data_IF_113103512246
#
_entry.id   IF_113103512246
#
_cell.length_a   1.000
_cell.length_b   1.000
_cell.length_c   1.000
_cell.angle_alpha   90.00
_cell.angle_beta   90.00
_cell.angle_gamma   90.00
#
_symmetry.space_group_name_H-M   'P 1'
#
loop_
_entity.id
_entity.type
_entity.pdbx_description
1 polymer ?
#
# COMPACT_ATOMS: atom_id res chain seq x y z
N UNK A 1 -19.06 -4.43 0.38
CA UNK A 1 -17.66 -3.80 0.56
C UNK A 1 -17.85 -2.16 0.31
N UNK A 2 -16.49 -1.35 0.82
CA UNK A 2 -16.99 0.11 0.28
C UNK A 2 -15.27 0.50 0.03
N UNK A 3 -15.25 1.54 -0.78
CA UNK A 3 -14.32 2.20 -1.34
C UNK A 3 -13.88 3.23 -0.06
N UNK A 4 -12.76 3.23 0.87
CA UNK A 4 -12.93 4.71 1.25
C UNK A 4 -11.59 5.39 1.15
N UNK A 5 -10.84 5.31 0.24
CA UNK A 5 -10.33 5.58 -0.28
C UNK A 5 -9.75 5.18 -2.22
N UNK A 6 -9.45 6.17 -3.28
CA UNK A 6 -9.22 5.95 -4.19
C UNK A 6 -9.01 7.51 -5.09
N UNK A 7 -7.20 7.34 -4.71
CA UNK A 7 -6.63 8.44 -5.75
C UNK A 7 -5.42 8.04 -5.51
N UNK A 8 -4.66 9.21 -6.06
CA UNK A 8 -2.59 9.80 -5.94
C UNK A 8 -2.87 9.59 -4.63
N UNK A 9 -1.66 9.20 -3.60
CA UNK A 9 -1.57 8.95 -2.73
C UNK A 9 0.26 9.64 -3.07
N UNK A 10 0.20 11.20 -2.11
CA UNK A 10 2.07 11.14 -2.64
C UNK A 10 2.13 11.67 -1.03
N UNK A 11 3.48 11.27 -0.44
CA UNK A 11 4.39 11.36 0.63
C UNK A 11 5.25 12.17 0.38
N UNK A 12 5.35 13.47 0.96
CA UNK A 12 6.45 14.17 0.37
C UNK A 12 7.62 13.86 1.95
N UNK A 13 7.75 12.58 2.43
CA UNK A 13 8.76 12.68 3.87
C UNK A 13 8.38 13.38 5.06
N UNK A 14 8.81 13.34 6.12
CA UNK A 14 8.60 13.61 7.55
C UNK A 14 8.43 15.11 7.55
N UNK A 15 7.69 15.76 8.53
CA UNK A 15 7.42 17.27 8.69
C UNK A 15 9.20 17.87 8.94
N UNK A 16 9.52 18.99 8.58
CA UNK A 16 10.79 19.66 8.46
C UNK A 16 11.54 19.03 7.81
N UNK A 17 11.40 18.05 6.77
CA UNK A 17 12.12 17.71 5.66
C UNK A 17 13.19 17.39 6.05
N UNK A 18 14.15 16.55 5.44
CA UNK A 18 15.77 16.64 5.69
C UNK A 18 16.71 17.93 5.51
N UNK A 19 17.16 18.33 6.51
CA UNK A 19 17.53 19.93 6.68
C UNK A 19 18.91 19.88 5.13
N UNK A 20 19.31 19.00 5.51
CA UNK A 20 20.49 18.30 4.68
C UNK A 20 19.89 18.29 3.00
N UNK A 21 18.98 17.92 2.91
CA UNK A 21 18.43 17.66 1.34
C UNK A 21 17.72 18.61 0.82
N UNK A 22 17.18 19.61 1.88
CA UNK A 22 16.69 20.69 1.10
C UNK A 22 17.46 22.11 0.56
N UNK A 23 18.82 21.81 0.90
CA UNK A 23 19.86 22.82 0.51
C UNK A 23 20.25 22.53 -0.60
N UNK A 24 18.90 23.08 -1.72
CA UNK A 24 18.95 23.44 -3.02
C UNK A 24 18.48 22.78 -4.57
N UNK A 25 17.67 21.70 -4.36
CA UNK A 25 16.60 21.38 -5.08
C UNK A 25 15.36 20.49 -4.98
N UNK A 26 14.47 20.94 -4.98
CA UNK A 26 12.49 20.06 -4.80
C UNK A 26 12.97 18.90 -6.14
N UNK A 27 13.73 19.16 -7.09
CA UNK A 27 13.79 17.83 -8.16
C UNK A 27 14.57 16.88 -7.60
N UNK A 28 15.25 16.77 -6.61
CA UNK A 28 15.91 15.48 -6.00
C UNK A 28 15.38 15.86 -4.24
N UNK A 29 14.08 15.18 -4.17
CA UNK A 29 13.85 15.21 -2.70
C UNK A 29 13.90 13.62 -3.12
N UNK A 30 14.63 12.65 -2.24
CA UNK A 30 14.73 11.02 -2.42
C UNK A 30 13.75 10.54 -2.15
N UNK A 31 12.62 11.50 -0.96
CA UNK A 31 11.63 11.00 -0.13
C UNK A 31 10.29 11.25 -0.64
N UNK A 32 10.10 11.63 -2.10
CA UNK A 32 8.87 11.68 -2.92
C UNK A 32 8.44 10.05 -3.33
N UNK A 33 7.27 9.96 -2.96
CA UNK A 33 7.20 8.89 -3.34
C UNK A 33 5.05 8.80 -3.74
N UNK A 34 5.14 8.73 -4.91
CA UNK A 34 3.70 8.70 -5.42
C UNK A 34 2.84 7.52 -5.96
N UNK A 35 2.14 7.04 -5.35
CA UNK A 35 1.12 6.27 -5.28
C UNK A 35 0.12 6.11 -5.38
N UNK A 36 -0.80 5.47 -6.78
CA UNK A 36 -2.07 5.01 -6.97
C UNK A 36 -2.56 4.45 -5.77
N UNK A 37 -3.53 4.83 -5.02
CA UNK A 37 -4.20 3.69 -4.27
C UNK A 37 -4.91 3.58 -4.02
N UNK A 38 -5.71 2.87 -3.66
CA UNK A 38 -7.57 2.23 -3.08
C UNK A 38 -7.40 1.36 -2.03
N UNK A 39 -8.16 1.80 -0.99
CA UNK A 39 -8.37 1.13 -0.04
C UNK A 39 -9.97 1.05 0.04
N UNK A 40 -9.93 -0.74 0.31
CA UNK A 40 -11.77 -1.42 0.84
C UNK A 40 -12.15 -1.43 2.12
N UNK A 41 -12.79 -1.27 2.85
CA UNK A 41 -13.63 -2.32 4.11
C UNK A 41 -14.31 -3.32 2.83
N UNK A 42 -14.00 -4.06 3.33
CA UNK A 42 -14.80 -5.57 3.12
C UNK A 42 -16.28 -5.44 4.09
N UNK A 43 -16.23 -5.68 5.43
CA UNK A 43 -16.99 -4.99 6.21
C UNK A 43 -18.01 -3.62 6.90
N UNK A 44 -18.07 -2.85 5.89
CA UNK A 44 -18.74 -1.57 6.15
C UNK A 44 -20.23 -1.64 7.00
N UNK A 45 -20.40 -1.81 7.76
CA UNK A 45 -21.24 -1.87 9.01
C UNK A 45 -20.79 -2.70 9.72
N UNK A 46 -22.47 -3.38 10.70
CA UNK A 46 -22.32 -4.72 11.29
C UNK A 46 -22.75 -6.18 10.21
N UNK A 47 -21.84 -6.53 10.10
CA UNK A 47 -22.11 -7.96 9.57
C UNK A 47 -21.99 -8.73 10.64
N UNK A 48 -23.08 -9.91 10.10
CA UNK A 48 -22.74 -10.65 11.19
C UNK A 48 -21.61 -11.96 11.01
N UNK A 49 -21.07 -11.46 10.41
CA UNK A 49 -19.92 -12.32 9.79
C UNK A 49 -18.38 -11.30 9.45
N UNK A 50 -17.68 -11.09 10.40
CA UNK A 50 -16.60 -10.47 10.20
C UNK A 50 -15.27 -11.37 9.52
N UNK A 51 -14.88 -10.54 8.01
CA UNK A 51 -14.09 -11.23 7.57
C UNK A 51 -12.25 -11.37 8.34
N UNK A 52 -11.60 -12.08 7.67
CA UNK A 52 -10.28 -12.28 8.71
C UNK A 52 -9.85 -11.13 8.45
N UNK A 53 -9.21 -10.89 6.92
CA UNK A 53 -8.79 -9.11 6.53
C UNK A 53 -9.79 -8.81 6.04
N UNK A 54 -10.28 -7.70 7.08
CA UNK A 54 -11.29 -6.33 6.96
C UNK A 54 -10.82 -5.52 5.83
N UNK A 55 -9.54 -5.04 5.62
CA UNK A 55 -9.37 -4.07 4.81
C UNK A 55 -8.42 -4.41 3.40
N UNK A 56 -8.73 -4.10 2.63
CA UNK A 56 -7.67 -3.87 1.40
C UNK A 56 -7.28 -3.02 0.55
N UNK A 57 -5.92 -3.03 0.78
CA UNK A 57 -5.07 -1.76 0.02
C UNK A 57 -4.62 -2.49 -1.15
N UNK A 58 -5.11 -1.63 -2.42
CA UNK A 58 -4.55 -1.80 -3.67
C UNK A 58 -3.41 -0.78 -4.16
N UNK A 59 -2.01 -1.18 -4.07
CA UNK A 59 -0.64 0.03 -4.53
C UNK A 59 -0.48 -0.29 -5.51
N UNK A 60 -0.12 1.11 -6.49
CA UNK A 60 0.64 1.11 -7.33
C UNK A 60 1.71 2.43 -7.47
N UNK A 61 3.19 2.37 -7.57
CA UNK A 61 4.12 2.77 -7.71
C UNK A 61 3.90 3.86 -8.90
N UNK A 62 3.70 4.82 -9.09
CA UNK A 62 3.69 5.82 -10.45
C UNK A 62 5.02 6.80 -9.30
N UNK A 63 5.86 6.89 -9.40
CA UNK A 63 6.66 7.65 -9.14
C UNK A 63 7.80 7.54 -10.16
N UNK A 64 8.12 9.18 -10.46
CA UNK A 64 8.51 9.71 -11.79
C UNK A 64 10.27 9.15 -11.12
N UNK A 65 10.74 8.53 -12.49
CA UNK A 65 12.47 8.35 -11.69
C UNK A 65 12.96 7.10 -12.39
N UNK A 66 14.23 6.59 -12.45
CA UNK A 66 14.85 5.49 -13.22
C UNK A 66 14.71 4.30 -12.09
N UNK A 67 14.18 4.41 -10.81
CA UNK A 67 13.98 3.44 -9.94
C UNK A 67 12.44 2.98 -9.45
N UNK A 68 11.69 2.22 -9.84
CA UNK A 68 10.55 1.42 -9.14
C UNK A 68 10.59 1.12 -7.63
N UNK A 69 9.99 1.79 -6.49
CA UNK A 69 9.65 1.75 -5.54
C UNK A 69 8.16 0.55 -4.87
N UNK A 70 8.87 -0.02 -4.37
CA UNK A 70 7.82 -0.70 -3.62
C UNK A 70 7.16 -0.27 -2.76
N UNK A 71 5.68 0.01 -2.58
CA UNK A 71 5.19 0.93 -1.99
C UNK A 71 4.80 0.67 -0.52
N UNK A 72 4.64 -0.88 -0.53
CA UNK A 72 4.39 -1.57 1.18
C UNK A 72 5.63 -1.59 1.55
N UNK A 73 6.98 -1.17 1.39
CA UNK A 73 8.39 -0.98 1.79
C UNK A 73 8.35 0.23 2.63
N UNK A 74 8.24 1.16 1.41
CA UNK A 74 7.95 2.87 1.42
C UNK A 74 7.37 3.43 1.61
N UNK A 75 6.02 3.22 1.45
CA UNK A 75 4.46 3.68 2.53
C UNK A 75 4.04 3.23 3.01
N UNK A 76 4.13 1.66 3.08
CA UNK A 76 3.18 1.13 4.03
C UNK A 76 2.97 1.29 5.69
N UNK A 77 3.92 1.63 6.32
CA UNK A 77 3.73 1.76 7.80
C UNK A 77 2.86 3.36 7.57
N UNK A 78 3.27 4.68 7.23
CA UNK A 78 2.65 5.68 6.92
C UNK A 78 1.08 5.66 6.32
N UNK A 79 0.60 5.29 5.13
CA UNK A 79 -0.16 4.20 5.16
C UNK A 79 -1.29 3.51 6.18
N UNK A 80 -1.14 2.49 6.69
CA UNK A 80 -1.57 2.11 7.79
C UNK A 80 -2.16 3.00 8.85
N UNK A 81 -0.87 3.94 9.31
CA UNK A 81 -1.40 5.02 10.50
C UNK A 81 -2.47 5.84 9.83
N UNK A 82 -2.13 6.48 8.79
CA UNK A 82 -2.95 7.93 8.30
C UNK A 82 -4.33 7.16 8.45
N UNK A 83 -4.66 6.14 7.97
CA UNK A 83 -6.06 5.81 6.93
C UNK A 83 -6.51 4.66 8.19
N UNK A 84 -5.52 4.83 9.79
CA UNK A 84 -6.04 4.00 11.13
C UNK A 84 -6.39 2.21 10.59
N UNK A 85 -5.68 1.65 9.73
CA UNK A 85 -5.52 0.48 9.41
C UNK A 85 -4.94 -0.34 9.97
N UNK A 86 -5.41 -1.26 10.56
CA UNK A 86 -4.55 -2.64 11.55
C UNK A 86 -3.78 -3.66 10.20
N UNK A 87 -2.77 -3.37 10.27
CA UNK A 87 -1.45 -4.53 9.39
C UNK A 87 -2.22 -6.47 9.87
N UNK A 88 -2.40 -6.70 10.55
CA UNK A 88 -2.76 -8.09 10.66
C UNK A 88 -4.15 -8.07 10.24
N UNK A 89 -4.97 -7.09 9.88
CA UNK A 89 -6.14 -7.17 9.28
C UNK A 89 -6.41 -6.97 7.95
N UNK A 90 -4.95 -6.08 7.46
CA UNK A 90 -5.10 -5.75 5.78
C UNK A 90 -4.54 -6.45 5.03
N UNK A 91 -5.21 -7.04 3.95
CA UNK A 91 -4.43 -7.39 2.95
C UNK A 91 -3.70 -6.24 1.81
N UNK A 92 -2.45 -6.28 1.98
CA UNK A 92 -2.30 -5.45 0.96
C UNK A 92 -1.75 -6.12 -0.55
N UNK A 93 -2.03 -5.43 -1.26
CA UNK A 93 -1.68 -5.74 -2.63
C UNK A 93 -1.11 -4.86 -3.54
N UNK A 94 0.12 -5.57 -4.12
CA UNK A 94 0.83 -4.29 -5.04
C UNK A 94 0.40 -4.75 -7.10
N UNK A 95 0.16 -3.68 -7.60
CA UNK A 95 0.40 -3.78 -9.01
C UNK A 95 1.62 -3.81 -10.06
N UNK A 96 1.86 -4.61 -10.85
CA UNK A 96 3.18 -5.02 -11.33
C UNK A 96 3.09 -4.88 -12.60
N UNK A 97 2.39 -4.10 -13.74
CA UNK A 97 1.95 -4.56 -15.04
C UNK A 97 2.93 -5.23 -15.48
N UNK A 98 3.98 -5.15 -15.06
CA UNK A 98 5.60 -5.71 -15.55
C UNK A 98 5.75 -7.54 -15.74
N UNK A 99 4.90 -7.45 -14.32
CA UNK A 99 4.90 -9.14 -13.99
C UNK A 99 4.12 -10.07 -14.66
N UNK A 100 4.08 -11.23 -14.46
CA UNK A 100 3.21 -12.46 -15.21
C UNK A 100 2.02 -12.58 -14.54
N UNK A 101 1.97 -12.41 -13.21
CA UNK A 101 0.88 -12.01 -12.27
C UNK A 101 0.81 -10.44 -12.29
N UNK A 102 0.20 -9.76 -12.54
CA UNK A 102 -0.12 -8.46 -11.93
C UNK A 102 -0.21 -8.02 -10.70
N UNK A 103 -0.77 -9.00 -9.59
CA UNK A 103 -1.64 -8.39 -8.35
C UNK A 103 -0.42 -9.59 -7.29
N UNK A 104 0.01 -8.67 -6.55
CA UNK A 104 0.54 -10.02 -5.82
C UNK A 104 0.41 -9.25 -3.86
N UNK A 105 0.17 -10.20 -3.19
CA UNK A 105 -0.06 -10.28 -1.77
C UNK A 105 1.27 -9.77 -1.24
N UNK A 106 1.42 -8.53 -0.56
CA UNK A 106 2.45 -8.48 0.74
C UNK A 106 1.73 -9.23 2.31
N UNK A 107 3.31 -9.77 2.80
CA UNK A 107 3.00 -10.13 4.28
C UNK A 107 3.70 -9.75 4.95
N UNK A 108 3.46 -9.00 5.82
CA UNK A 108 4.23 -8.84 6.71
C UNK A 108 4.29 -9.11 8.15
N UNK A 109 5.45 -9.79 8.72
CA UNK A 109 5.77 -9.82 9.50
C UNK A 109 6.89 -9.39 10.23
N UNK A 110 6.54 -9.24 11.67
CA UNK A 110 6.96 -8.66 12.67
C UNK A 110 8.65 -9.32 12.78
N UNK A 111 9.64 -8.32 12.67
CA UNK A 111 11.01 -8.50 12.41
C UNK A 111 11.36 -8.59 13.95
N UNK A 112 11.32 -7.03 14.42
CA UNK A 112 11.92 -6.04 15.71
C UNK A 112 11.49 -5.24 16.02
N UNK A 113 11.92 -4.89 17.29
CA UNK A 113 11.50 -3.63 17.89
C UNK A 113 12.02 -2.92 17.97
N UNK A 114 12.29 -1.16 17.61
CA UNK A 114 12.75 -0.28 17.89
C UNK A 114 12.21 0.67 18.47
N UNK A 115 12.50 1.11 19.69
CA UNK A 115 11.81 1.36 21.06
C UNK A 115 9.96 0.78 20.90
N UNK A 116 9.18 1.90 20.71
CA UNK A 116 7.38 1.91 20.86
C UNK A 116 7.61 0.99 19.49
N UNK A 117 8.41 1.31 18.17
CA UNK A 117 7.81 0.65 16.83
C UNK A 117 8.13 -0.21 16.21
N UNK A 118 7.32 -1.09 15.78
CA UNK A 118 7.79 -2.47 15.31
C UNK A 118 8.23 -2.28 13.68
N UNK A 119 9.55 -3.33 13.46
CA UNK A 119 9.98 -2.94 12.48
C UNK A 119 9.35 -4.32 11.77
N UNK A 120 9.13 -4.51 10.07
CA UNK A 120 8.09 -5.64 9.60
C UNK A 120 9.05 -6.02 8.40
N UNK A 121 9.59 -7.39 8.00
CA UNK A 121 9.70 -7.57 7.33
C UNK A 121 9.07 -8.33 6.36
N UNK A 122 8.64 -7.65 4.46
CA UNK A 122 7.36 -7.96 3.72
C UNK A 122 8.44 -9.57 3.03
N UNK A 123 7.54 -10.38 3.08
CA UNK A 123 7.16 -11.45 1.78
C UNK A 123 6.23 -11.07 0.79
N UNK A 124 6.58 -11.91 -0.73
CA UNK A 124 5.20 -11.44 -1.55
C UNK A 124 4.56 -12.69 -2.00
N UNK A 125 3.31 -12.57 -2.32
CA UNK A 125 2.98 -13.73 -2.91
C UNK A 125 1.87 -13.58 -4.03
N UNK A 126 1.83 -14.58 -5.26
CA UNK A 126 0.70 -14.57 -5.83
C UNK A 126 -0.36 -14.52 -5.20
N UNK A 127 -2.00 -14.08 -5.32
CA UNK A 127 -3.38 -13.76 -4.88
C UNK A 127 -3.62 -15.31 -5.02
N UNK A 128 -4.64 -15.51 -3.34
CA UNK A 128 -4.99 -16.90 -3.86
C UNK A 128 -6.18 -16.53 -4.53
N UNK A 129 -6.61 -17.84 -5.47
CA UNK A 129 -8.18 -18.02 -5.51
C UNK A 129 -9.08 -17.41 -5.07
N UNK A 130 -9.62 -17.60 -3.66
CA UNK A 130 -10.66 -16.62 -2.89
C UNK A 130 -10.54 -15.19 -3.04
N UNK A 131 -9.14 -14.78 -3.06
CA UNK A 131 -9.26 -13.46 -3.20
C UNK A 131 -9.26 -12.75 -4.46
N UNK A 132 -8.37 -13.05 -5.75
CA UNK A 132 -9.06 -12.63 -6.63
C UNK A 132 -10.64 -12.60 -7.31
N UNK A 133 -11.28 -13.49 -6.75
CA UNK A 133 -12.53 -13.88 -7.11
C UNK A 133 -13.46 -12.77 -5.72
N UNK A 134 -12.96 -12.38 -4.96
CA UNK A 134 -13.50 -11.50 -3.70
C UNK A 134 -13.50 -10.02 -4.46
N UNK A 135 -12.25 -9.52 -5.18
CA UNK A 135 -11.58 -8.52 -5.62
C UNK A 135 -11.67 -8.51 -7.05
N UNK A 136 -12.49 -9.02 -7.80
CA UNK A 136 -12.47 -9.15 -9.52
C UNK A 136 -12.79 -7.97 -9.67
N UNK A 137 -13.58 -7.36 -9.43
CA UNK A 137 -14.35 -5.92 -9.91
C UNK A 137 -12.53 -4.42 -9.77
N UNK A 138 -12.90 -4.84 -8.37
CA UNK A 138 -11.95 -3.50 -7.79
C UNK A 138 -10.21 -3.95 -8.49
N UNK A 139 -10.06 -4.87 -8.92
CA UNK A 139 -8.43 -5.19 -9.48
C UNK A 139 -8.69 -4.98 -10.94
N UNK A 140 -9.44 -5.73 -11.56
CA UNK A 140 -9.77 -5.09 -12.95
C UNK A 140 -10.03 -3.53 -13.34
N UNK A 141 -11.26 -2.57 -12.47
CA UNK A 141 -11.00 -1.38 -12.74
C UNK A 141 -9.79 -0.84 -12.13
N UNK A 142 -9.16 -1.34 -11.27
CA UNK A 142 -7.85 -1.07 -11.11
C UNK A 142 -6.71 -0.85 -11.99
N UNK A 143 -6.48 -1.99 -13.22
CA UNK A 143 -5.73 -2.32 -13.62
C UNK A 143 -5.95 -1.28 -15.03
N UNK A 144 -7.53 -0.36 -15.27
CA UNK A 144 -7.34 -0.06 -16.60
C UNK A 144 -7.54 1.16 -16.54
N UNK A 145 -7.04 1.78 -15.36
CA UNK A 145 -6.51 2.85 -15.29
C UNK A 145 -5.31 3.88 -15.41
N UNK A 146 -4.19 2.98 -16.12
CA UNK A 146 -2.76 3.08 -16.44
C UNK A 146 -2.83 3.59 -17.72
#
# INVERSE_FOLDING_TARGET
MLVIYDDIYQWKGPEGGCKECAAGDIRHTPWLITCRLRIIDLAPGTTSVMPLKRHVVLAEDISDGPRRRICAESLGRHIFCEFNLSIKRTLWIECDPFLKEAFHAAHFTPAYHDGEETIYTITWRPLLHAEKNTLKTHLTTFSETT
#
